data_IF_530826283356
#
_entry.id   IF_530826283356
#
_cell.length_a   1.000
_cell.length_b   1.000
_cell.length_c   1.000
_cell.angle_alpha   90.00
_cell.angle_beta   90.00
_cell.angle_gamma   90.00
#
_symmetry.space_group_name_H-M   'P 1'
#
loop_
_entity.id
_entity.type
_entity.pdbx_description
1 polymer ?
#
# COMPACT_ATOMS: atom_id res chain seq x y z
N UNK A 1 -10.12 28.24 2.21
CA UNK A 1 -10.90 27.87 0.99
C UNK A 1 -12.38 27.00 1.40
N UNK A 2 -13.03 27.85 0.61
CA UNK A 2 -14.76 27.14 0.84
C UNK A 2 -14.59 25.62 0.73
N UNK A 3 -16.11 25.35 1.69
CA UNK A 3 -16.55 23.77 1.74
C UNK A 3 -16.57 22.96 0.47
N UNK A 4 -17.27 23.63 -0.67
CA UNK A 4 -17.34 23.09 -1.34
C UNK A 4 -15.97 22.50 -2.52
N UNK A 5 -15.05 23.66 -2.39
CA UNK A 5 -13.88 23.05 -2.64
C UNK A 5 -13.17 22.21 -2.26
N UNK A 6 -13.13 22.50 -0.83
CA UNK A 6 -12.74 21.11 -0.07
C UNK A 6 -13.41 20.00 -0.26
N UNK A 7 -14.52 19.60 -1.12
CA UNK A 7 -14.99 18.67 -1.33
C UNK A 7 -14.73 17.99 -2.65
N UNK A 8 -14.96 18.62 -3.23
CA UNK A 8 -14.35 18.49 -4.85
C UNK A 8 -12.82 18.41 -4.82
N UNK A 9 -11.88 18.70 -4.12
CA UNK A 9 -10.40 18.63 -4.13
C UNK A 9 -10.28 17.07 -3.47
N UNK A 10 -10.95 16.77 -2.29
CA UNK A 10 -11.15 15.84 -1.67
C UNK A 10 -11.42 14.27 -2.16
N UNK A 11 -12.42 14.40 -3.09
CA UNK A 11 -12.79 13.22 -3.74
C UNK A 11 -12.13 13.08 -5.07
N UNK A 12 -11.35 14.35 -5.84
CA UNK A 12 -10.28 14.44 -6.93
C UNK A 12 -9.22 13.35 -6.11
N UNK A 13 -8.93 13.83 -5.01
CA UNK A 13 -7.58 12.74 -4.47
C UNK A 13 -7.77 11.63 -4.19
N UNK A 14 -9.16 10.94 -3.76
CA UNK A 14 -9.89 9.80 -3.90
C UNK A 14 -9.54 9.10 -5.86
N UNK A 15 -9.92 9.71 -6.40
CA UNK A 15 -10.59 9.25 -7.70
C UNK A 15 -9.51 9.22 -8.03
N UNK A 16 -8.38 10.54 -8.62
CA UNK A 16 -6.84 10.24 -8.98
C UNK A 16 -6.11 9.42 -8.44
N UNK A 17 -5.79 9.04 -7.14
CA UNK A 17 -5.47 7.97 -6.43
C UNK A 17 -5.56 6.66 -6.54
N UNK A 18 -6.93 6.63 -6.65
CA UNK A 18 -7.38 4.79 -7.11
C UNK A 18 -7.00 4.72 -8.50
N UNK A 19 -6.88 5.47 -9.39
CA UNK A 19 -6.25 5.53 -10.93
C UNK A 19 -5.10 5.21 -10.60
N UNK A 20 -4.54 6.02 -10.48
CA UNK A 20 -3.05 5.66 -10.19
C UNK A 20 -2.36 4.67 -9.72
N UNK A 21 -2.68 4.09 -9.00
CA UNK A 21 -2.37 2.84 -7.86
C UNK A 21 -2.45 1.70 -8.93
N UNK A 22 -3.72 1.61 -9.76
CA UNK A 22 -4.16 0.59 -10.44
C UNK A 22 -2.96 0.55 -11.14
N UNK A 23 -2.48 1.73 -12.51
CA UNK A 23 -1.39 1.61 -13.20
C UNK A 23 -0.17 0.44 -12.70
N UNK A 24 0.49 1.29 -11.60
CA UNK A 24 1.86 0.17 -11.46
C UNK A 24 1.31 -1.43 -11.09
N UNK A 25 0.13 -0.82 -10.19
CA UNK A 25 0.04 -2.69 -10.01
C UNK A 25 -0.29 -3.83 -11.06
N UNK A 26 -0.66 -2.82 -12.08
CA UNK A 26 -0.87 -4.16 -13.28
C UNK A 26 0.22 -4.27 -13.73
N UNK A 27 1.36 -3.53 -14.01
CA UNK A 27 2.48 -3.41 -14.58
C UNK A 27 2.93 -4.44 -13.62
N UNK A 28 3.17 -4.54 -12.65
CA UNK A 28 3.81 -5.78 -11.47
C UNK A 28 3.33 -6.82 -11.85
N UNK A 29 1.41 -7.42 -12.18
CA UNK A 29 1.26 -8.51 -12.40
C UNK A 29 1.58 -8.95 -13.45
N UNK A 30 1.59 -7.72 -14.62
CA UNK A 30 2.43 -8.20 -16.36
C UNK A 30 3.53 -8.72 -16.36
N UNK A 31 4.49 -8.00 -15.44
CA UNK A 31 6.16 -8.37 -15.71
C UNK A 31 6.58 -8.71 -14.77
N UNK A 32 6.05 -8.82 -13.95
CA UNK A 32 6.62 -9.25 -12.46
C UNK A 32 6.22 -10.59 -11.89
N UNK A 33 4.53 -10.76 -12.55
CA UNK A 33 3.81 -12.45 -11.79
C UNK A 33 3.21 -11.69 -10.10
N UNK A 34 3.14 -10.65 -10.28
CA UNK A 34 2.97 -9.85 -8.76
C UNK A 34 1.43 -10.25 -8.64
N UNK A 35 0.62 -10.58 -7.20
CA UNK A 35 1.60 -11.25 -6.45
C UNK A 35 2.04 -12.24 -5.84
N UNK A 36 1.75 -13.43 -6.91
CA UNK A 36 2.09 -14.96 -6.46
C UNK A 36 3.38 -15.13 -7.21
N UNK A 37 4.45 -14.10 -7.07
CA UNK A 37 5.63 -14.24 -7.38
C UNK A 37 5.78 -14.23 -6.09
N UNK A 38 5.41 -13.75 -5.02
CA UNK A 38 5.68 -13.55 -3.72
C UNK A 38 5.61 -14.90 -2.68
N UNK A 39 5.21 -15.76 -3.30
CA UNK A 39 5.09 -16.93 -2.70
C UNK A 39 6.29 -17.81 -3.46
N UNK A 40 6.94 -17.74 -4.65
CA UNK A 40 7.93 -18.74 -5.18
C UNK A 40 9.40 -18.90 -4.03
N UNK A 41 10.33 -19.74 -4.52
CA UNK A 41 11.52 -19.63 -4.45
C UNK A 41 12.57 -18.35 -4.12
N UNK A 42 13.07 -17.95 -2.92
CA UNK A 42 13.97 -16.88 -3.18
C UNK A 42 14.83 -16.47 -4.26
N UNK A 43 15.21 -18.29 -4.70
CA UNK A 43 16.44 -17.68 -6.29
C UNK A 43 15.46 -17.53 -7.09
N UNK A 44 13.91 -18.08 -7.55
CA UNK A 44 13.55 -17.28 -8.24
C UNK A 44 13.00 -16.04 -8.23
N UNK A 45 12.67 -15.46 -7.42
CA UNK A 45 12.02 -14.09 -6.95
C UNK A 45 13.29 -13.37 -7.59
N UNK A 46 14.86 -13.67 -7.27
CA UNK A 46 15.81 -12.99 -7.05
C UNK A 46 16.40 -12.56 -8.58
N UNK A 47 16.00 -13.60 -9.31
CA UNK A 47 16.60 -14.13 -10.36
C UNK A 47 15.78 -13.19 -11.39
N UNK A 48 14.07 -13.55 -11.49
CA UNK A 48 13.02 -12.79 -12.23
C UNK A 48 13.13 -11.10 -11.72
N UNK A 49 13.90 -10.69 -10.49
CA UNK A 49 13.54 -9.17 -10.43
C UNK A 49 14.69 -8.81 -11.04
N UNK A 50 15.91 -9.40 -11.03
CA UNK A 50 17.10 -8.64 -11.57
C UNK A 50 16.80 -8.94 -12.75
N UNK A 51 15.87 -9.71 -13.91
CA UNK A 51 16.13 -9.65 -15.24
C UNK A 51 14.60 -8.35 -15.62
N UNK A 52 14.62 -8.05 -14.28
CA UNK A 52 13.14 -6.62 -14.39
C UNK A 52 13.78 -5.41 -14.24
N UNK A 53 15.24 -5.75 -14.25
CA UNK A 53 15.98 -4.41 -14.07
C UNK A 53 15.17 -3.07 -13.54
N UNK A 54 15.86 -2.01 -14.16
CA UNK A 54 15.57 -0.82 -13.28
C UNK A 54 14.00 -0.35 -13.60
N UNK A 55 13.32 -0.65 -15.10
CA UNK A 55 11.74 -0.58 -14.92
C UNK A 55 11.08 -1.34 -13.89
N UNK A 56 11.47 -2.88 -13.85
CA UNK A 56 10.88 -2.98 -12.16
C UNK A 56 10.78 -2.19 -11.07
N UNK A 57 12.02 -1.45 -10.75
CA UNK A 57 12.32 -0.72 -9.56
C UNK A 57 11.64 0.12 -9.73
N UNK A 58 11.44 1.03 -10.75
CA UNK A 58 10.63 2.16 -10.87
C UNK A 58 9.01 1.75 -11.34
N UNK A 59 8.78 0.87 -11.38
CA UNK A 59 7.44 0.50 -11.40
C UNK A 59 6.80 0.28 -9.78
N UNK A 60 7.97 -0.45 -8.96
CA UNK A 60 8.17 -0.69 -7.21
C UNK A 60 7.70 0.54 -6.97
N UNK A 61 8.87 1.84 -7.19
CA UNK A 61 8.92 3.21 -6.61
C UNK A 61 7.64 4.02 -6.90
N UNK A 62 7.14 3.97 -8.05
CA UNK A 62 5.81 4.08 -8.19
C UNK A 62 4.54 3.64 -7.36
N UNK A 63 4.43 2.45 -7.32
CA UNK A 63 3.66 2.00 -7.03
C UNK A 63 3.33 2.50 -5.39
N UNK A 64 4.41 2.42 -5.01
CA UNK A 64 4.86 3.12 -3.50
C UNK A 64 4.43 4.36 -3.43
N UNK A 65 4.53 5.59 -4.21
CA UNK A 65 4.15 7.15 -4.35
C UNK A 65 2.98 7.42 -4.75
N UNK A 66 2.51 6.51 -5.66
CA UNK A 66 1.05 6.97 -6.23
C UNK A 66 -0.21 7.22 -5.60
N UNK A 67 -0.06 6.64 -4.11
CA UNK A 67 -1.03 6.35 -3.50
C UNK A 67 -1.28 7.85 -2.08
N UNK A 68 -0.03 8.45 -2.54
CA UNK A 68 0.22 9.97 -1.85
C UNK A 68 -1.48 10.66 -2.24
N UNK A 69 -2.01 11.17 -3.31
CA UNK A 69 -3.21 11.48 -3.38
C UNK A 69 -4.43 10.86 -2.37
N UNK A 70 -3.84 9.36 -1.99
CA UNK A 70 -5.49 9.03 -1.10
C UNK A 70 -5.05 9.38 0.12
N UNK A 71 -3.58 9.47 0.31
CA UNK A 71 -3.20 9.93 1.83
C UNK A 71 -3.69 10.95 2.11
N UNK A 72 -3.33 12.60 1.39
CA UNK A 72 -3.88 13.38 1.12
C UNK A 72 -5.65 13.65 0.90
N UNK A 73 -6.29 12.77 0.70
CA UNK A 73 -7.27 12.35 0.09
C UNK A 73 -8.25 12.47 1.77
N UNK A 74 -7.87 11.31 2.33
CA UNK A 74 -7.50 10.69 3.67
C UNK A 74 -8.14 11.66 5.21
N UNK A 75 -6.50 12.73 4.80
CA UNK A 75 -6.41 13.68 6.03
C UNK A 75 -7.17 15.22 5.65
N UNK A 76 -7.70 15.42 4.27
CA UNK A 76 -9.14 16.63 4.47
C UNK A 76 -10.12 16.06 4.49
N UNK A 77 -10.33 14.51 4.14
CA UNK A 77 -11.80 13.71 4.51
C UNK A 77 -11.66 14.39 6.32
N UNK A 78 -11.01 13.98 7.00
CA UNK A 78 -11.52 14.54 8.29
C UNK A 78 -11.78 15.77 8.37
N UNK A 79 -11.20 16.86 7.85
CA UNK A 79 -11.80 18.23 7.73
C UNK A 79 -13.56 18.39 7.24
N UNK A 80 -13.47 17.39 6.64
CA UNK A 80 -15.13 17.04 5.79
C UNK A 80 -16.25 16.90 7.22
N UNK A 81 -15.61 15.69 7.98
CA UNK A 81 -16.27 14.94 8.70
C UNK A 81 -16.11 15.23 10.08
N UNK A 82 -15.37 16.85 10.79
CA UNK A 82 -15.26 17.41 11.62
C UNK A 82 -16.74 17.94 12.24
N UNK A 83 -17.72 18.21 11.18
CA UNK A 83 -18.94 18.78 11.45
C UNK A 83 -19.88 17.51 12.39
N UNK A 84 -19.56 16.26 12.13
CA UNK A 84 -20.20 14.87 12.62
C UNK A 84 -20.02 14.95 14.01
N UNK A 85 -18.94 15.35 14.38
CA UNK A 85 -18.73 15.01 15.81
C UNK A 85 -18.39 14.11 16.70
N UNK A 86 -17.80 13.19 15.73
CA UNK A 86 -17.73 11.72 16.03
C UNK A 86 -16.42 11.88 17.04
N UNK A 87 -16.49 11.16 18.16
CA UNK A 87 -15.47 10.80 19.28
C UNK A 87 -14.18 10.10 18.25
N UNK A 88 -14.55 9.25 17.47
CA UNK A 88 -13.39 8.53 16.59
C UNK A 88 -12.78 8.97 15.26
N UNK A 89 -13.45 10.35 14.96
CA UNK A 89 -12.64 10.49 13.64
C UNK A 89 -11.12 11.07 13.70
N UNK A 90 -10.39 11.65 14.47
CA UNK A 90 -8.99 11.66 15.17
C UNK A 90 -8.70 9.99 14.82
N UNK A 91 -9.04 9.24 15.84
CA UNK A 91 -8.28 8.10 16.11
C UNK A 91 -8.48 7.29 14.17
N UNK A 92 -9.43 7.44 13.64
CA UNK A 92 -9.31 7.01 12.87
C UNK A 92 -8.29 7.60 11.29
N UNK A 93 -8.35 8.99 11.86
CA UNK A 93 -7.54 9.47 10.56
C UNK A 93 -5.82 8.70 11.00
N UNK A 94 -6.01 8.87 12.19
CA UNK A 94 -4.23 8.82 12.32
C UNK A 94 -4.03 7.31 12.12
N UNK A 95 -4.75 6.71 12.74
CA UNK A 95 -5.00 5.14 12.26
C UNK A 95 -4.52 4.88 10.35
N UNK A 96 -5.44 5.58 9.75
CA UNK A 96 -5.06 5.58 8.07
C UNK A 96 -3.87 6.33 7.78
N UNK A 97 -3.71 7.50 8.31
CA UNK A 97 -1.72 7.80 7.94
C UNK A 97 -0.97 6.58 8.31
N UNK A 98 -1.26 6.09 9.53
CA UNK A 98 0.15 5.07 9.55
C UNK A 98 0.05 4.34 9.15
N UNK A 99 -1.58 3.76 8.87
CA UNK A 99 -1.22 2.52 7.91
C UNK A 99 -0.99 2.91 6.17
N UNK A 100 -1.16 3.60 6.21
CA UNK A 100 -0.57 4.46 4.94
C UNK A 100 0.94 4.36 4.88
N UNK A 101 1.16 4.75 5.40
CA UNK A 101 2.86 4.86 5.67
C UNK A 101 3.87 3.65 5.86
N UNK A 102 3.28 2.67 6.98
CA UNK A 102 3.23 1.37 7.12
C UNK A 102 3.67 0.37 5.55
N UNK A 103 2.46 0.38 4.80
CA UNK A 103 2.24 0.37 3.30
C UNK A 103 3.47 1.15 2.23
N UNK A 104 3.67 1.97 2.19
CA UNK A 104 4.78 2.63 1.30
C UNK A 104 5.75 2.08 2.28
N UNK A 105 6.27 2.03 3.48
CA UNK A 105 7.71 1.10 3.99
C UNK A 105 7.75 0.19 3.69
N UNK A 106 6.73 -0.90 3.84
CA UNK A 106 6.97 -2.27 3.58
C UNK A 106 7.56 -1.92 1.59
N UNK A 107 6.45 -1.62 0.80
CA UNK A 107 6.77 -1.09 -0.96
C UNK A 107 8.17 -0.47 -1.52
N UNK A 108 8.64 0.04 -0.57
CA UNK A 108 9.71 0.95 -0.58
C UNK A 108 11.30 -0.50 -0.38
N UNK A 109 10.81 -1.48 0.38
CA UNK A 109 11.69 -2.84 0.41
C UNK A 109 12.15 -3.34 -1.02
N UNK A 110 11.48 -3.08 -2.41
CA UNK A 110 11.29 -3.31 -3.44
C UNK A 110 12.21 -2.52 -4.09
N UNK A 111 12.27 -1.46 -3.70
CA UNK A 111 13.47 -0.28 -4.16
C UNK A 111 14.89 0.12 -3.56
N UNK A 112 14.94 -0.32 -2.66
CA UNK A 112 15.98 -0.07 -1.68
C UNK A 112 16.93 -1.43 -1.27
N UNK A 113 15.91 -2.50 -1.00
CA UNK A 113 16.76 -3.66 -0.34
C UNK A 113 16.65 -4.44 -1.47
N UNK A 114 15.60 -5.06 -1.77
CA UNK A 114 15.88 -6.35 -2.76
C UNK A 114 16.63 -6.45 -4.15
N UNK A 115 16.66 -4.72 -4.69
CA UNK A 115 17.86 -4.60 -5.96
C UNK A 115 19.23 -5.22 -5.53
N UNK A 116 19.42 -5.04 -4.51
CA UNK A 116 21.38 -5.14 -3.57
C UNK A 116 20.78 -6.43 -3.57
N UNK A 117 19.87 -7.01 -3.14
CA UNK A 117 19.83 -9.03 -2.80
C UNK A 117 20.22 -9.38 -4.23
N UNK A 118 19.27 -8.82 -5.08
CA UNK A 118 19.30 -9.93 -6.68
C UNK A 118 20.62 -9.47 -7.18
N UNK A 119 21.16 -8.60 -7.43
CA UNK A 119 22.65 -8.10 -8.07
C UNK A 119 23.62 -9.07 -7.38
N UNK A 120 23.63 -9.18 -6.48
CA UNK A 120 24.88 -9.92 -5.30
C UNK A 120 24.32 -11.56 -5.73
N UNK A 121 22.89 -11.83 -5.95
CA UNK A 121 23.16 -13.29 -5.92
C UNK A 121 22.93 -13.63 -7.62
N UNK A 122 22.84 -12.92 -8.31
CA UNK A 122 22.87 -13.16 -9.25
C UNK A 122 24.37 -12.82 -10.22
N UNK A 123 25.56 -12.33 -9.57
CA UNK A 123 26.47 -11.78 -9.64
C UNK A 123 27.46 -12.89 -9.68
N UNK A 124 28.30 -13.46 -10.91
CA UNK A 124 29.24 -14.68 -10.87
C UNK A 124 30.40 -14.57 -10.48
N UNK A 125 30.59 -13.34 -9.97
CA UNK A 125 31.87 -12.74 -8.48
C UNK A 125 31.99 -13.20 -7.49
N UNK A 126 30.29 -13.10 -6.66
CA UNK A 126 29.77 -12.99 -5.30
C UNK A 126 30.43 -14.31 -4.79
N UNK A 127 30.88 -14.28 -3.88
CA UNK A 127 31.72 -15.70 -3.35
C UNK A 127 30.62 -16.47 -2.61
N UNK A 128 30.79 -17.91 -2.63
CA UNK A 128 30.14 -18.88 -2.25
C UNK A 128 29.29 -18.49 -1.07
N UNK A 129 29.90 -18.20 0.35
CA UNK A 129 29.54 -18.24 1.64
C UNK A 129 28.92 -16.90 1.63
N UNK A 130 28.70 -15.60 0.99
CA UNK A 130 27.95 -14.51 0.63
C UNK A 130 26.44 -14.86 0.16
N UNK A 131 26.79 -15.43 -1.16
CA UNK A 131 25.61 -15.95 -1.60
C UNK A 131 24.74 -16.76 -1.42
N UNK A 132 25.15 -17.89 -0.26
CA UNK A 132 24.40 -18.59 0.56
C UNK A 132 23.82 -18.20 1.45
N UNK A 133 24.45 -17.21 2.07
CA UNK A 133 23.55 -15.90 3.11
C UNK A 133 22.15 -15.29 2.45
N UNK A 134 22.29 -15.16 1.22
CA UNK A 134 21.39 -14.61 0.54
C UNK A 134 19.66 -14.70 1.11
N UNK A 135 19.14 -16.03 0.82
CA UNK A 135 17.83 -16.75 1.02
C UNK A 135 17.51 -15.97 2.12
N UNK A 136 18.42 -16.49 3.58
CA UNK A 136 17.83 -16.18 4.78
C UNK A 136 17.93 -14.51 5.14
N UNK A 137 18.69 -14.14 4.59
CA UNK A 137 18.18 -12.47 4.67
C UNK A 137 17.34 -11.88 3.67
N UNK A 138 17.04 -12.51 2.80
CA UNK A 138 15.52 -12.52 1.78
C UNK A 138 14.68 -12.84 2.52
N UNK A 139 14.41 -14.17 3.17
CA UNK A 139 13.39 -14.39 3.42
C UNK A 139 12.80 -13.22 5.19
N UNK A 140 13.86 -13.06 5.97
CA UNK A 140 14.20 -11.95 7.16
C UNK A 140 13.44 -10.76 6.51
N UNK A 141 13.74 -10.19 5.38
CA UNK A 141 12.98 -9.03 5.01
C UNK A 141 11.63 -9.36 4.32
N UNK A 142 11.15 -9.98 3.77
CA UNK A 142 10.04 -10.29 3.14
C UNK A 142 9.38 -10.99 3.95
N UNK A 143 9.61 -11.13 4.86
CA UNK A 143 8.66 -12.17 6.32
C UNK A 143 8.40 -10.53 7.17
N UNK A 144 8.93 -9.60 7.72
CA UNK A 144 9.11 -8.72 7.81
C UNK A 144 8.67 -7.52 7.54
N UNK A 145 9.07 -6.97 6.01
CA UNK A 145 8.40 -6.00 4.92
C UNK A 145 7.46 -6.24 4.41
N UNK A 146 7.30 -7.26 4.04
CA UNK A 146 5.93 -7.99 3.52
C UNK A 146 5.03 -8.66 4.40
N UNK A 147 5.10 -9.58 4.88
CA UNK A 147 3.97 -10.28 5.48
C UNK A 147 3.49 -9.18 6.63
N UNK A 148 4.31 -9.22 7.89
CA UNK A 148 4.10 -8.17 9.11
C UNK A 148 3.64 -6.71 8.49
N UNK A 149 4.56 -5.98 7.84
CA UNK A 149 4.53 -4.53 7.87
C UNK A 149 3.22 -4.92 6.80
N UNK A 150 2.96 -5.33 5.59
CA UNK A 150 2.59 -4.98 4.10
C UNK A 150 1.20 -5.53 4.47
N UNK A 151 1.14 -6.88 4.71
CA UNK A 151 0.03 -7.55 4.39
C UNK A 151 -0.62 -7.83 5.42
N UNK A 152 -0.22 -7.59 6.68
CA UNK A 152 -0.67 -7.42 7.84
C UNK A 152 -1.34 -6.53 8.96
N UNK A 153 0.04 -5.62 9.59
CA UNK A 153 -0.74 -4.45 9.92
C UNK A 153 -0.57 -3.63 8.83
N UNK A 154 -0.35 -2.87 8.00
CA UNK A 154 -0.99 -2.07 6.88
C UNK A 154 -2.16 -2.45 6.54
N UNK A 155 -2.67 -3.92 6.36
CA UNK A 155 -3.92 -4.27 5.36
C UNK A 155 -5.03 -3.88 6.88
N UNK A 156 -4.50 -4.34 8.10
CA UNK A 156 -5.29 -4.43 9.21
C UNK A 156 -6.05 -2.76 9.57
N UNK A 157 -4.92 -1.80 9.58
CA UNK A 157 -5.15 -0.62 9.83
C UNK A 157 -5.97 0.47 8.80
N UNK A 158 -5.59 -0.27 7.69
CA UNK A 158 -6.85 0.12 6.25
C UNK A 158 -8.20 -0.27 6.81
N UNK A 159 -8.09 -1.59 7.02
CA UNK A 159 -9.83 -1.71 7.43
C UNK A 159 -10.46 -1.55 8.50
N UNK A 160 -9.74 -1.47 9.62
CA UNK A 160 -10.32 -0.45 10.69
C UNK A 160 -10.26 0.90 10.39
N UNK A 161 -9.81 2.09 9.67
CA UNK A 161 -10.31 3.32 9.53
C UNK A 161 -11.03 2.86 8.31
N UNK A 162 -11.31 2.37 7.03
CA UNK A 162 -12.32 2.36 6.32
C UNK A 162 -13.80 2.02 7.10
N UNK A 163 -13.26 0.72 8.24
CA UNK A 163 -14.44 0.51 9.01
C UNK A 163 -15.16 2.07 10.15
N UNK A 164 -14.64 2.52 10.48
CA UNK A 164 -14.86 3.85 11.13
C UNK A 164 -15.40 5.05 10.75
N UNK A 165 -14.31 5.17 9.54
CA UNK A 165 -14.78 6.20 8.46
C UNK A 165 -16.20 5.60 7.89
N UNK A 166 -16.91 4.60 7.21
CA UNK A 166 -17.86 4.14 6.36
C UNK A 166 -19.15 4.10 8.09
N UNK A 167 -18.94 3.97 9.45
CA UNK A 167 -19.44 4.14 10.35
C UNK A 167 -20.01 5.74 10.63
N UNK A 168 -18.79 6.50 10.32
CA UNK A 168 -19.50 8.22 10.69
C UNK A 168 -20.22 8.78 9.50
N UNK A 169 -19.49 7.74 8.39
CA UNK A 169 -20.20 8.59 6.64
C UNK A 169 -21.68 8.03 6.41
N UNK A 170 -22.24 6.94 7.62
CA UNK A 170 -23.19 6.41 7.48
C UNK A 170 -24.46 7.53 8.36
N UNK A 171 -24.44 8.07 9.39
CA UNK A 171 -25.25 8.83 10.43
C UNK A 171 -24.87 10.35 9.67
N UNK A 172 -23.72 10.40 9.10
CA UNK A 172 -23.53 12.13 8.23
C UNK A 172 -24.79 12.22 7.33
N UNK A 173 -25.10 13.46 7.04
CA UNK A 173 -25.95 14.06 5.99
C UNK A 173 -25.31 14.38 4.95
N UNK A 174 -24.20 14.30 5.06
CA UNK A 174 -22.84 14.61 3.71
C UNK A 174 -22.65 13.30 2.83
N UNK A 175 -23.12 12.24 2.93
CA UNK A 175 -23.01 10.97 2.39
C UNK A 175 -24.21 10.65 2.36
N UNK A 176 -24.24 9.54 1.45
CA UNK A 176 -25.35 8.78 1.67
C UNK A 176 -24.44 7.32 1.72
N UNK A 177 -25.97 6.59 2.15
CA UNK A 177 -25.81 6.10 3.42
C UNK A 177 -24.88 4.10 2.50
N UNK A 178 -25.16 4.41 1.34
CA UNK A 178 -24.94 3.27 0.87
C UNK A 178 -23.00 3.61 0.28
N UNK A 179 -22.70 4.66 0.33
CA UNK A 179 -21.26 5.04 0.40
C UNK A 179 -20.57 4.13 1.62
N UNK A 180 -21.43 4.00 2.75
CA UNK A 180 -20.78 3.36 3.84
C UNK A 180 -20.93 2.49 3.91
N UNK A 181 -22.36 1.53 3.30
CA UNK A 181 -21.85 -0.11 2.84
C UNK A 181 -20.50 -0.56 2.07
N UNK A 182 -20.54 0.31 0.96
CA UNK A 182 -19.48 -0.02 0.23
C UNK A 182 -18.19 -0.29 1.11
N UNK A 183 -18.06 1.11 1.77
CA UNK A 183 -16.86 1.31 2.59
C UNK A 183 -16.30 -0.41 3.38
N UNK A 184 -17.42 -1.05 4.03
CA UNK A 184 -17.67 -2.03 5.08
C UNK A 184 -17.32 -3.22 4.36
N UNK A 185 -18.43 -3.22 2.95
CA UNK A 185 -18.00 -4.31 2.40
C UNK A 185 -16.65 -4.42 1.75
N UNK A 186 -15.83 -3.35 1.09
CA UNK A 186 -14.43 -3.33 0.72
C UNK A 186 -13.74 -3.80 2.04
N UNK A 187 -13.92 -3.27 3.15
CA UNK A 187 -13.16 -3.43 4.39
C UNK A 187 -13.11 -5.35 4.74
N UNK A 188 -14.41 -5.41 4.53
CA UNK A 188 -14.60 -6.96 4.44
C UNK A 188 -13.77 -7.72 3.30
N UNK A 189 -13.50 -7.15 2.27
CA UNK A 189 -13.01 -8.02 1.39
C UNK A 189 -11.57 -8.06 1.61
N UNK A 190 -10.61 -7.20 2.54
CA UNK A 190 -8.95 -7.39 2.83
C UNK A 190 -9.14 -8.15 3.51
N UNK A 191 -10.27 -8.96 4.35
CA UNK A 191 -10.18 -9.76 5.37
C UNK A 191 -9.99 -11.17 4.67
N UNK A 192 -9.50 -11.46 3.79
CA UNK A 192 -9.85 -12.72 2.97
C UNK A 192 -8.48 -12.52 2.08
#
# INVERSE_FOLDING_TARGET
>A
MSENKLRKLTGFFFIIGAILVNIPYTLLIMNFDYPDILRQPTEEILTKFQAGGNSLIYTWLAFAWVGLPMLFGAILLKRILEKENSPFLETATTIGVIGFIVQVVGLLRWVFVIPVLARLFTDPTTDSVTKAAIPAVFIAVHQYGGVILGEHLGQFLIIIWMSIISGISFNSKIFSKWVAWLGWFASAIYLL
#
